data_IF_162213613539
#
_entry.id   IF_162213613539
#
_cell.length_a   1.000
_cell.length_b   1.000
_cell.length_c   1.000
_cell.angle_alpha   90.00
_cell.angle_beta   90.00
_cell.angle_gamma   90.00
#
_symmetry.space_group_name_H-M   'P 1'
#
loop_
_entity.id
_entity.type
_entity.pdbx_description
1 polymer ?
#
# COMPACT_ATOMS: atom_id res chain seq x y z
N UNK A 1 14.67 110.29 -30.87
CA UNK A 1 13.90 109.06 -30.12
C UNK A 1 13.98 107.97 -30.46
N UNK A 2 13.58 107.21 -31.37
CA UNK A 2 13.61 105.89 -31.61
C UNK A 2 14.85 105.08 -30.90
N UNK A 3 16.10 105.68 -31.13
CA UNK A 3 17.06 104.83 -30.70
C UNK A 3 17.36 104.74 -29.47
N UNK A 4 17.24 105.72 -28.42
CA UNK A 4 16.49 105.86 -26.98
C UNK A 4 15.55 104.87 -26.54
N UNK A 5 14.49 104.58 -27.23
CA UNK A 5 13.50 103.48 -26.92
C UNK A 5 13.82 101.94 -26.98
N UNK A 6 14.86 102.04 -27.82
CA UNK A 6 15.01 100.50 -28.41
C UNK A 6 16.50 99.92 -27.42
N UNK A 7 17.11 100.81 -26.87
CA UNK A 7 18.02 101.00 -26.05
C UNK A 7 17.23 100.26 -24.50
N UNK A 8 16.57 101.36 -24.48
CA UNK A 8 15.78 101.21 -22.95
C UNK A 8 14.91 99.74 -22.92
N UNK A 9 14.30 99.34 -23.99
CA UNK A 9 13.48 98.30 -24.11
C UNK A 9 14.48 97.21 -24.23
N UNK A 10 15.62 97.05 -24.77
CA UNK A 10 17.12 95.95 -24.96
C UNK A 10 17.44 95.86 -23.02
N UNK A 11 17.64 96.81 -22.23
CA UNK A 11 18.09 97.09 -20.94
C UNK A 11 17.17 96.35 -20.67
N UNK A 12 15.74 97.04 -20.45
CA UNK A 12 14.58 95.55 -19.65
C UNK A 12 14.65 93.98 -19.93
N UNK A 13 14.74 94.25 -21.00
CA UNK A 13 14.65 92.89 -21.44
C UNK A 13 15.64 91.94 -20.79
N UNK A 14 16.99 92.20 -20.61
CA UNK A 14 18.49 92.01 -20.51
C UNK A 14 18.15 92.32 -18.77
N UNK A 15 17.81 92.51 -18.11
CA UNK A 15 17.01 92.63 -16.35
C UNK A 15 16.30 91.52 -16.26
N UNK A 16 15.11 91.37 -16.89
CA UNK A 16 13.95 90.53 -17.07
C UNK A 16 14.72 88.57 -16.87
N UNK A 17 15.97 88.62 -17.61
CA UNK A 17 16.80 87.56 -17.97
C UNK A 17 17.59 86.86 -16.60
N UNK A 18 17.64 88.39 -16.01
CA UNK A 18 18.86 87.56 -14.74
C UNK A 18 17.62 87.27 -13.18
N UNK A 19 16.57 87.17 -13.56
CA UNK A 19 15.33 87.08 -12.45
C UNK A 19 15.28 85.73 -12.48
N UNK A 20 15.65 84.67 -13.33
CA UNK A 20 15.63 83.21 -13.57
C UNK A 20 16.94 82.49 -13.08
N UNK A 21 18.34 82.91 -12.97
CA UNK A 21 18.99 82.13 -12.18
C UNK A 21 19.06 81.89 -10.84
N UNK A 22 17.77 81.71 -10.34
CA UNK A 22 18.15 80.98 -8.98
C UNK A 22 18.53 79.61 -8.79
N UNK A 23 20.13 79.49 -8.37
CA UNK A 23 21.16 78.29 -8.27
C UNK A 23 20.78 77.75 -6.75
N UNK A 24 19.66 78.24 -6.02
CA UNK A 24 19.97 77.30 -4.61
C UNK A 24 19.10 76.31 -4.69
N UNK A 25 18.19 76.15 -5.49
CA UNK A 25 17.36 75.05 -5.68
C UNK A 25 17.93 73.70 -6.18
N UNK A 26 18.75 73.82 -6.26
CA UNK A 26 19.01 72.40 -6.89
C UNK A 26 19.96 71.47 -5.64
N UNK A 27 20.60 72.52 -4.56
CA UNK A 27 21.38 71.79 -3.33
C UNK A 27 21.12 71.17 -2.70
N UNK A 28 19.75 71.21 -2.34
CA UNK A 28 18.86 70.20 -1.62
C UNK A 28 18.41 68.90 -1.97
N UNK A 29 18.18 69.12 -3.55
CA UNK A 29 18.25 67.79 -4.45
C UNK A 29 19.37 67.31 -4.81
N UNK A 30 20.43 67.43 -4.51
CA UNK A 30 21.87 66.24 -4.57
C UNK A 30 22.29 66.12 -3.58
N UNK A 31 21.78 66.72 -2.33
CA UNK A 31 21.98 66.56 -0.77
C UNK A 31 20.87 65.38 -0.58
N UNK A 32 20.16 65.27 -1.21
CA UNK A 32 18.77 64.01 -1.15
C UNK A 32 19.49 62.98 -1.64
N UNK A 33 20.05 63.29 -3.26
CA UNK A 33 20.53 61.95 -4.05
C UNK A 33 21.70 61.31 -3.23
N UNK A 34 22.49 62.46 -2.97
CA UNK A 34 23.55 61.88 -2.17
C UNK A 34 23.43 60.82 -0.54
N UNK A 35 22.07 61.37 -0.42
CA UNK A 35 21.87 60.62 1.19
C UNK A 35 21.01 59.09 0.99
N UNK A 36 20.77 59.24 -0.63
CA UNK A 36 19.84 57.97 -0.86
C UNK A 36 20.52 56.65 -0.37
N UNK A 37 20.08 55.73 0.02
CA UNK A 37 20.70 54.73 -0.13
C UNK A 37 21.58 53.68 -1.12
N UNK A 38 22.76 53.40 -0.64
CA UNK A 38 23.78 53.56 -1.38
C UNK A 38 23.36 51.48 -1.49
N UNK A 39 23.72 51.38 -3.04
CA UNK A 39 23.21 49.55 -3.39
C UNK A 39 24.28 48.35 -2.81
N UNK A 40 23.94 48.30 -1.79
CA UNK A 40 24.72 46.71 -1.12
C UNK A 40 25.10 46.09 -2.29
N UNK A 41 26.52 46.01 -2.54
CA UNK A 41 27.32 45.75 -3.84
C UNK A 41 27.34 43.71 -3.28
N UNK A 42 26.81 43.50 -1.97
CA UNK A 42 26.89 42.00 -1.64
C UNK A 42 25.38 41.38 -1.90
N UNK A 43 25.10 41.23 -2.78
CA UNK A 43 24.11 39.95 -2.85
C UNK A 43 24.18 38.61 -2.78
N UNK A 44 24.16 37.79 -2.29
CA UNK A 44 24.76 36.36 -1.83
C UNK A 44 23.59 35.60 -3.11
N UNK A 45 24.73 35.07 -4.08
CA UNK A 45 24.24 34.44 -5.41
C UNK A 45 22.93 33.38 -4.93
N UNK A 46 21.79 33.05 -5.78
CA UNK A 46 20.92 32.09 -5.63
C UNK A 46 21.51 30.76 -5.40
N UNK A 47 21.27 29.80 -4.13
CA UNK A 47 21.67 28.52 -4.02
C UNK A 47 21.88 27.56 -5.70
N UNK A 48 22.71 27.30 -6.35
CA UNK A 48 22.81 26.64 -7.33
C UNK A 48 21.81 25.04 -7.23
N UNK A 49 20.96 25.26 -8.15
CA UNK A 49 20.33 23.80 -8.35
C UNK A 49 21.07 22.61 -8.11
N UNK A 50 20.64 21.34 -7.75
CA UNK A 50 21.79 19.91 -7.91
C UNK A 50 21.55 19.95 -9.55
N UNK A 51 22.49 19.46 -10.09
CA UNK A 51 22.16 18.87 -11.93
C UNK A 51 21.68 17.86 -11.80
N UNK A 52 20.91 17.46 -12.86
CA UNK A 52 19.80 16.18 -12.75
C UNK A 52 21.18 15.16 -13.51
N UNK A 53 21.05 13.79 -12.64
CA UNK A 53 21.74 12.56 -12.99
C UNK A 53 20.69 11.85 -13.20
N UNK A 54 20.92 11.50 -14.79
CA UNK A 54 20.00 10.55 -15.10
C UNK A 54 20.37 8.98 -14.56
N UNK A 55 19.23 8.28 -13.98
CA UNK A 55 19.59 6.86 -13.34
C UNK A 55 19.39 5.78 -14.64
N UNK A 56 19.91 5.49 -14.59
CA UNK A 56 19.70 3.88 -15.85
C UNK A 56 18.67 2.99 -15.04
N UNK A 57 17.71 2.97 -15.56
CA UNK A 57 16.42 1.57 -15.75
C UNK A 57 17.13 0.40 -15.53
N UNK A 58 17.66 -0.17 -14.21
CA UNK A 58 17.86 -1.51 -14.11
C UNK A 58 16.77 -2.49 -13.82
N UNK A 59 16.40 -3.45 -14.49
CA UNK A 59 15.40 -4.63 -14.21
C UNK A 59 16.05 -6.06 -13.95
N UNK A 60 16.75 -5.89 -12.94
CA UNK A 60 17.46 -7.50 -12.70
C UNK A 60 16.61 -8.67 -12.67
N UNK A 61 15.34 -8.15 -12.57
CA UNK A 61 14.62 -9.38 -12.41
C UNK A 61 13.74 -9.73 -13.73
N UNK A 62 14.04 -9.02 -14.88
CA UNK A 62 13.54 -8.55 -16.25
C UNK A 62 11.56 -8.96 -16.23
N UNK A 63 11.31 -8.69 -14.65
CA UNK A 63 10.13 -8.14 -14.82
C UNK A 63 9.07 -7.37 -15.95
N UNK A 64 8.19 -7.80 -16.53
CA UNK A 64 6.97 -6.53 -17.17
C UNK A 64 6.78 -5.63 -15.83
N UNK A 65 7.84 -4.36 -16.14
CA UNK A 65 6.81 -3.41 -14.53
C UNK A 65 5.17 -2.97 -14.84
N UNK A 66 4.63 -3.19 -15.65
CA UNK A 66 3.02 -2.93 -15.91
C UNK A 66 2.00 -4.52 -15.31
N UNK A 67 2.73 -5.56 -15.42
CA UNK A 67 1.99 -6.55 -14.95
C UNK A 67 2.09 -6.55 -13.27
N UNK A 68 0.43 -6.70 -13.09
CA UNK A 68 -0.28 -6.48 -11.66
C UNK A 68 0.30 -7.64 -10.80
N UNK A 69 0.88 -7.72 -9.58
CA UNK A 69 0.86 -8.68 -7.89
C UNK A 69 -0.49 -9.32 -8.28
N UNK A 70 -1.35 -9.43 -8.48
CA UNK A 70 -2.57 -10.58 -8.83
C UNK A 70 -2.54 -11.34 -10.08
N UNK A 71 -2.18 -10.58 -11.31
CA UNK A 71 -1.81 -11.73 -12.07
C UNK A 71 -0.69 -12.14 -12.16
N UNK A 72 0.23 -11.58 -11.57
CA UNK A 72 1.33 -13.16 -11.40
C UNK A 72 0.95 -14.04 -10.36
N UNK A 73 0.04 -14.28 -9.66
CA UNK A 73 -0.36 -15.13 -8.50
C UNK A 73 -1.60 -15.65 -9.49
N UNK A 74 -2.15 -15.39 -10.36
CA UNK A 74 -3.24 -15.92 -11.04
C UNK A 74 -2.43 -16.71 -12.41
N UNK A 75 -1.42 -16.37 -12.84
CA UNK A 75 -0.59 -17.02 -13.39
C UNK A 75 0.39 -18.22 -12.71
N UNK A 76 1.10 -17.95 -11.79
CA UNK A 76 1.21 -18.89 -10.81
C UNK A 76 0.10 -20.30 -10.47
N UNK A 77 -0.71 -19.76 -10.01
CA UNK A 77 -2.00 -21.01 -10.22
C UNK A 77 -2.46 -21.22 -11.22
N UNK A 78 -2.60 -20.40 -12.15
CA UNK A 78 -2.86 -21.75 -13.53
C UNK A 78 -1.21 -22.00 -14.16
N UNK A 79 -0.71 -21.74 -14.19
CA UNK A 79 0.97 -22.75 -14.17
C UNK A 79 0.94 -24.12 -13.14
N UNK A 80 0.24 -24.12 -11.78
CA UNK A 80 0.56 -24.89 -11.16
C UNK A 80 -1.08 -25.74 -11.15
N UNK A 81 -2.00 -25.77 -11.99
CA UNK A 81 -2.75 -26.36 -12.07
C UNK A 81 -2.67 -27.80 -12.53
N UNK A 82 -1.42 -28.24 -13.26
CA UNK A 82 -1.24 -29.70 -14.17
C UNK A 82 -0.86 -30.31 -13.04
N UNK A 83 0.31 -29.61 -12.06
CA UNK A 83 1.48 -30.16 -11.49
C UNK A 83 0.83 -29.79 -9.82
N UNK A 84 -0.50 -29.49 -9.28
CA UNK A 84 -1.06 -29.08 -7.88
C UNK A 84 -1.31 -30.53 -7.28
N UNK A 85 -1.34 -30.94 -5.69
CA UNK A 85 -1.65 -31.04 -4.98
C UNK A 85 -3.19 -32.04 -5.68
N UNK A 86 -2.86 -33.23 -5.68
CA UNK A 86 -4.09 -34.06 -5.54
C UNK A 86 -5.19 -34.77 -4.69
N UNK A 87 -6.08 -35.14 -4.37
CA UNK A 87 -6.69 -36.14 -3.47
C UNK A 87 -6.09 -37.40 -3.88
N UNK A 88 -5.41 -38.36 -3.00
CA UNK A 88 -5.10 -39.95 -3.19
C UNK A 88 -6.20 -40.15 -2.85
N UNK A 89 -6.28 -41.41 -3.84
CA UNK A 89 -7.06 -42.79 -3.27
C UNK A 89 -6.72 -43.42 -2.25
N UNK A 90 -7.31 -43.38 -1.03
CA UNK A 90 -7.02 -44.16 0.33
C UNK A 90 -8.16 -45.24 0.74
N UNK A 91 -8.50 -46.25 -0.24
CA UNK A 91 -8.96 -47.29 0.10
C UNK A 91 -10.56 -47.06 0.23
N UNK A 92 -11.01 -47.94 1.31
CA UNK A 92 -12.78 -48.29 1.43
C UNK A 92 -12.93 -46.35 2.39
N UNK A 93 -13.81 -45.96 1.67
CA UNK A 93 -14.70 -44.37 1.98
C UNK A 93 -14.98 -44.61 3.46
N UNK A 94 -14.69 -43.77 4.11
CA UNK A 94 -14.76 -43.82 5.64
C UNK A 94 -15.77 -43.33 5.79
N UNK A 95 -16.87 -43.31 7.19
CA UNK A 95 -18.32 -42.81 7.48
C UNK A 95 -18.73 -41.36 7.40
N UNK A 96 -17.40 -40.84 7.38
CA UNK A 96 -17.73 -39.34 7.65
C UNK A 96 -17.12 -38.40 6.72
N UNK A 97 -16.69 -38.98 5.63
CA UNK A 97 -16.75 -38.83 3.87
C UNK A 97 -17.87 -38.13 3.07
N UNK A 98 -18.95 -39.01 4.01
CA UNK A 98 -20.43 -39.29 3.00
C UNK A 98 -21.18 -37.37 3.40
N UNK A 99 -20.13 -36.63 4.31
CA UNK A 99 -20.76 -35.62 4.77
C UNK A 99 -20.42 -34.40 3.81
N UNK A 100 -21.02 -33.29 4.31
CA UNK A 100 -19.78 -32.14 3.83
C UNK A 100 -19.40 -31.35 4.94
N UNK A 101 -17.85 -30.99 5.13
CA UNK A 101 -17.56 -30.46 6.38
C UNK A 101 -18.22 -29.31 7.48
N UNK A 102 -18.79 -28.89 6.38
CA UNK A 102 -19.62 -27.67 6.78
C UNK A 102 -20.89 -27.97 7.99
N UNK A 103 -21.34 -29.49 7.58
CA UNK A 103 -22.57 -30.00 8.44
C UNK A 103 -22.06 -30.87 9.39
N UNK A 104 -20.55 -30.78 9.76
CA UNK A 104 -20.15 -32.11 10.22
C UNK A 104 -20.00 -30.71 11.84
N UNK A 105 -19.96 -31.32 13.15
CA UNK A 105 -19.45 -30.40 14.33
C UNK A 105 -19.07 -31.13 15.18
N UNK A 106 -17.92 -30.62 15.79
CA UNK A 106 -17.17 -31.36 17.19
C UNK A 106 -18.27 -31.27 18.11
N UNK A 107 -18.41 -32.28 18.90
CA UNK A 107 -18.84 -32.66 19.76
C UNK A 107 -18.37 -32.66 21.36
N UNK A 108 -16.81 -33.17 20.92
CA UNK A 108 -16.04 -33.16 21.89
C UNK A 108 -14.94 -33.70 21.60
N UNK A 109 -13.48 -33.80 22.69
CA UNK A 109 -12.62 -34.73 22.37
C UNK A 109 -12.02 -35.10 23.56
N UNK A 110 -11.53 -36.25 23.35
CA UNK A 110 -11.27 -37.23 24.15
C UNK A 110 -9.88 -37.80 24.34
N UNK A 111 -9.48 -38.00 24.98
CA UNK A 111 -7.49 -38.84 25.38
C UNK A 111 -8.05 -40.30 25.72
N UNK A 112 -7.27 -41.23 24.65
CA UNK A 112 -7.62 -42.37 25.03
C UNK A 112 -6.22 -43.03 26.24
N UNK A 113 -6.43 -44.17 26.81
CA UNK A 113 -5.14 -44.19 27.79
C UNK A 113 -4.22 -44.11 27.19
N UNK A 114 -4.00 -44.33 25.90
CA UNK A 114 -2.31 -44.50 25.66
C UNK A 114 -2.13 -42.96 25.21
N UNK A 115 -2.88 -42.12 25.69
CA UNK A 115 -2.40 -40.58 25.66
C UNK A 115 -3.07 -40.25 24.07
N UNK A 116 -3.64 -40.70 23.23
CA UNK A 116 -3.84 -40.22 21.98
C UNK A 116 -5.35 -39.40 21.64
N UNK A 117 -5.18 -38.52 21.37
CA UNK A 117 -6.44 -37.70 20.71
C UNK A 117 -7.42 -37.79 19.64
N UNK A 118 -8.98 -38.17 20.19
CA UNK A 118 -10.06 -38.33 19.00
C UNK A 118 -10.79 -37.23 19.19
N UNK A 119 -10.81 -36.76 18.45
CA UNK A 119 -12.40 -36.03 17.63
C UNK A 119 -13.46 -36.26 17.72
N UNK A 120 -14.97 -36.03 18.66
CA UNK A 120 -15.61 -36.79 18.49
C UNK A 120 -16.81 -35.81 17.78
N UNK A 121 -16.73 -36.33 16.23
CA UNK A 121 -17.96 -35.55 15.45
C UNK A 121 -19.12 -36.30 15.37
N UNK A 122 -19.88 -34.92 15.49
CA UNK A 122 -21.45 -35.15 15.13
C UNK A 122 -22.22 -34.75 14.03
N UNK A 123 -22.63 -35.67 13.01
CA UNK A 123 -23.05 -35.74 11.56
C UNK A 123 -24.80 -35.42 11.68
N UNK A 124 -24.78 -34.60 10.70
CA UNK A 124 -26.66 -33.99 10.24
C UNK A 124 -27.63 -35.22 10.66
N UNK A 125 -27.45 -36.30 10.60
CA UNK A 125 -28.13 -38.03 10.97
C UNK A 125 -28.09 -38.29 12.35
N UNK A 126 -28.13 -37.08 13.31
CA UNK A 126 -27.37 -37.40 14.39
C UNK A 126 -26.84 -38.26 15.38
N UNK A 127 -25.69 -39.40 14.33
CA UNK A 127 -24.80 -40.01 15.05
C UNK A 127 -23.86 -39.40 15.33
N UNK A 128 -23.04 -40.25 15.93
CA UNK A 128 -21.47 -39.84 16.45
C UNK A 128 -20.51 -40.78 16.42
N UNK A 129 -19.47 -40.10 15.11
CA UNK A 129 -18.10 -40.95 14.98
C UNK A 129 -16.73 -40.40 16.01
N UNK A 130 -16.13 -41.18 15.32
CA UNK A 130 -14.82 -41.10 16.83
C UNK A 130 -13.52 -41.37 15.35
N UNK A 131 -13.00 -39.53 14.98
CA UNK A 131 -11.65 -39.63 14.32
C UNK A 131 -10.70 -39.11 14.95
N UNK A 132 -9.38 -39.54 14.61
CA UNK A 132 -7.95 -38.81 15.08
C UNK A 132 -7.15 -38.48 13.72
N UNK A 133 -6.16 -38.10 14.44
CA UNK A 133 -5.04 -37.52 13.80
C UNK A 133 -5.09 -38.45 12.37
N UNK A 134 -4.82 -37.62 11.16
CA UNK A 134 -5.08 -38.72 9.89
C UNK A 134 -6.36 -39.99 9.33
N UNK A 135 -7.10 -39.07 10.19
CA UNK A 135 -8.78 -39.85 9.58
C UNK A 135 -9.34 -38.55 8.58
N UNK A 136 -10.01 -39.34 7.51
CA UNK A 136 -10.65 -38.65 6.78
C UNK A 136 -11.92 -38.22 7.10
N UNK A 137 -12.46 -37.22 6.80
CA UNK A 137 -13.51 -36.27 7.23
C UNK A 137 -13.87 -35.75 5.85
N UNK A 138 -15.18 -35.26 5.57
CA UNK A 138 -15.87 -34.47 4.41
C UNK A 138 -15.85 -34.44 3.11
N UNK A 139 -16.33 -34.52 2.44
CA UNK A 139 -16.74 -34.91 0.56
C UNK A 139 -15.43 -34.53 -0.04
N UNK A 140 -14.34 -33.39 0.20
CA UNK A 140 -13.48 -33.00 -0.50
C UNK A 140 -12.06 -33.70 0.21
N UNK A 141 -11.98 -34.84 0.56
CA UNK A 141 -10.90 -35.21 0.75
C UNK A 141 -9.93 -35.06 2.16
N UNK A 142 -11.08 -34.35 3.17
CA UNK A 142 -10.43 -33.90 4.06
C UNK A 142 -9.64 -34.54 5.08
N UNK A 143 -8.69 -34.33 5.22
CA UNK A 143 -7.80 -35.04 6.58
C UNK A 143 -7.62 -34.09 7.71
N UNK A 144 -8.00 -35.22 9.06
CA UNK A 144 -7.54 -34.47 10.74
C UNK A 144 -5.63 -34.03 10.15
N UNK A 145 -5.43 -33.34 10.34
CA UNK A 145 -3.84 -32.97 10.72
C UNK A 145 -3.65 -32.34 11.58
N UNK A 146 -4.55 -31.83 12.87
CA UNK A 146 -4.57 -31.36 13.93
C UNK A 146 -5.41 -31.94 14.85
N UNK A 147 -5.44 -31.97 16.13
CA UNK A 147 -6.54 -31.79 17.14
C UNK A 147 -5.73 -31.11 18.69
N UNK A 148 -6.58 -29.89 18.57
CA UNK A 148 -6.41 -28.85 19.51
C UNK A 148 -7.13 -29.37 21.35
N UNK A 149 -7.08 -29.64 22.48
CA UNK A 149 -7.48 -30.20 23.27
C UNK A 149 -7.84 -28.88 24.06
N UNK A 150 -7.24 -27.61 24.24
CA UNK A 150 -6.76 -26.97 24.66
C UNK A 150 -8.27 -26.18 25.87
N UNK A 151 -7.75 -25.75 26.73
CA UNK A 151 -9.04 -25.33 28.30
C UNK A 151 -9.82 -24.30 27.41
N UNK A 152 -9.03 -23.40 26.81
CA UNK A 152 -9.94 -22.34 26.38
C UNK A 152 -11.02 -22.53 25.07
N UNK A 153 -9.56 -23.24 24.16
CA UNK A 153 -10.81 -23.68 22.56
C UNK A 153 -10.52 -25.19 22.25
N UNK A 154 -11.18 -25.58 21.74
CA UNK A 154 -11.24 -26.90 21.27
C UNK A 154 -11.56 -27.38 20.23
N UNK A 155 -10.53 -27.45 19.28
CA UNK A 155 -10.69 -27.07 17.53
C UNK A 155 -10.14 -28.66 17.11
N UNK A 156 -10.97 -29.00 16.13
CA UNK A 156 -9.87 -29.62 15.20
C UNK A 156 -9.36 -29.05 13.30
N UNK A 157 -8.46 -29.53 13.32
CA UNK A 157 -8.28 -28.65 11.94
C UNK A 157 -7.95 -29.70 10.78
N UNK A 158 -8.46 -29.12 9.85
CA UNK A 158 -9.01 -30.29 8.66
C UNK A 158 -8.29 -29.45 7.36
N UNK A 159 -7.25 -30.14 6.49
CA UNK A 159 -7.36 -29.97 5.76
C UNK A 159 -7.82 -30.47 4.29
N UNK A 160 -8.31 -29.89 3.72
CA UNK A 160 -9.61 -30.55 2.60
C UNK A 160 -8.98 -29.98 0.44
N UNK A 161 -9.28 -30.56 -0.05
CA UNK A 161 -8.70 -30.54 -1.38
C UNK A 161 -10.30 -29.66 -2.18
N UNK A 162 -10.21 -28.27 -2.25
CA UNK A 162 -10.87 -27.41 -3.07
C UNK A 162 -10.57 -27.48 -4.70
N UNK A 163 -11.42 -27.71 -5.72
CA UNK A 163 -10.96 -27.49 -6.82
C UNK A 163 -10.33 -26.08 -7.07
N UNK A 164 -9.71 -25.27 -7.66
CA UNK A 164 -9.08 -24.13 -7.95
C UNK A 164 -10.09 -23.67 -9.59
N UNK A 165 -9.50 -22.32 -9.87
CA UNK A 165 -10.54 -21.45 -11.08
C UNK A 165 -9.38 -22.41 -12.13
N UNK A 166 -8.54 -22.41 -12.25
CA UNK A 166 -7.86 -23.57 -13.32
C UNK A 166 -7.89 -25.20 -14.04
N UNK A 167 -8.90 -25.11 -13.12
CA UNK A 167 -9.54 -27.52 -13.33
C UNK A 167 -8.23 -28.04 -12.29
N UNK A 168 -7.16 -27.49 -11.47
CA UNK A 168 -6.18 -28.16 -10.28
C UNK A 168 -6.87 -28.47 -8.89
N UNK A 169 -6.38 -28.74 -8.30
CA UNK A 169 -7.00 -28.51 -6.75
C UNK A 169 -5.89 -27.67 -5.74
N UNK A 170 -6.66 -27.04 -4.62
CA UNK A 170 -5.78 -26.72 -3.64
C UNK A 170 -6.03 -26.99 -2.22
N UNK A 171 -4.90 -27.26 -1.58
CA UNK A 171 -5.42 -27.37 -0.28
C UNK A 171 -5.98 -26.47 0.50
N UNK A 172 -6.57 -26.44 1.34
CA UNK A 172 -7.29 -25.41 2.33
C UNK A 172 -7.12 -26.27 3.43
N UNK A 173 -6.75 -25.43 4.28
CA UNK A 173 -6.74 -25.77 6.34
C UNK A 173 -8.07 -25.05 6.05
N UNK A 174 -9.57 -25.94 7.28
CA UNK A 174 -10.28 -25.55 7.61
C UNK A 174 -10.33 -25.96 8.84
N UNK A 175 -10.78 -25.09 10.39
CA UNK A 175 -10.62 -24.81 11.74
C UNK A 175 -11.40 -25.06 11.92
N UNK A 176 -12.54 -26.83 12.68
CA UNK A 176 -14.05 -26.95 12.90
C UNK A 176 -13.53 -26.48 14.32
N UNK A 177 -14.47 -25.66 15.56
CA UNK A 177 -14.45 -25.05 16.74
C UNK A 177 -15.33 -26.15 17.29
N UNK A 178 -15.10 -26.36 18.77
CA UNK A 178 -16.13 -26.93 18.97
C UNK A 178 -16.89 -25.71 19.46
N UNK A 179 -18.77 -26.19 19.70
CA UNK A 179 -19.54 -25.23 19.83
C UNK A 179 -19.38 -24.89 21.44
N UNK A 180 -19.62 -23.48 21.96
CA UNK A 180 -19.70 -23.59 23.44
C UNK A 180 -20.63 -23.96 23.76
N UNK A 181 -20.71 -24.88 24.56
CA UNK A 181 -21.67 -25.37 25.79
C UNK A 181 -22.41 -23.91 26.46
N UNK A 182 -23.63 -23.35 26.72
CA UNK A 182 -23.82 -23.01 27.10
C UNK A 182 -24.63 -23.86 28.46
#
# INVERSE_FOLDING_TARGET
MKRSLSILMMLTSMALLSACSDSDNLSSLRAFVAAGPKTNTHIMPLPKTAAYVPKTYENPLNRDPFTSFSELLLRKEAAAAGSGPRPVSHGPVQPLEKYALSSLSITGIVRDNQGRLWAVVGTPDHKVYRATIGSYIGTHDGRIVNIDDGMTKRSVTVEQYLPNAFGGFQKKPTVLQMPNSN
#
